data_IF_495008110855
#
_entry.id   IF_495008110855
#
_cell.length_a   1.000
_cell.length_b   1.000
_cell.length_c   1.000
_cell.angle_alpha   90.00
_cell.angle_beta   90.00
_cell.angle_gamma   90.00
#
_symmetry.space_group_name_H-M   'P 1'
#
loop_
_entity.id
_entity.type
_entity.pdbx_description
1 polymer ?
#
# COMPACT_ATOMS: atom_id res chain seq x y z
N UNK A 1 7.70 27.20 -39.80
CA UNK A 1 7.11 25.51 -39.26
C UNK A 1 8.05 25.49 -38.33
N UNK A 2 8.01 26.26 -37.13
CA UNK A 2 9.01 26.18 -36.03
C UNK A 2 7.87 26.57 -34.29
N UNK A 3 6.87 26.36 -34.27
CA UNK A 3 5.61 26.90 -33.41
C UNK A 3 4.43 26.15 -32.95
N UNK A 4 4.33 24.77 -33.45
CA UNK A 4 3.53 23.90 -33.63
C UNK A 4 3.99 22.74 -32.80
N UNK A 5 5.56 22.79 -32.55
CA UNK A 5 5.71 21.82 -32.01
C UNK A 5 6.29 21.84 -30.44
N UNK A 6 6.03 23.13 -30.12
CA UNK A 6 6.19 23.66 -28.19
C UNK A 6 4.80 23.44 -27.48
N UNK A 7 3.71 23.44 -28.32
CA UNK A 7 2.43 23.21 -27.40
C UNK A 7 2.23 21.60 -26.99
N UNK A 8 2.95 20.61 -27.86
CA UNK A 8 2.72 19.46 -27.40
C UNK A 8 3.13 18.52 -26.36
N UNK A 9 3.91 19.30 -26.10
CA UNK A 9 4.90 19.09 -24.53
C UNK A 9 4.39 19.11 -23.31
N UNK A 10 3.43 20.45 -23.37
CA UNK A 10 2.55 20.49 -22.43
C UNK A 10 1.38 19.75 -21.54
N UNK A 11 1.06 18.69 -22.68
CA UNK A 11 0.11 17.65 -22.12
C UNK A 11 0.50 16.32 -21.77
N UNK A 12 2.14 16.44 -21.81
CA UNK A 12 2.69 14.92 -21.23
C UNK A 12 2.44 14.54 -19.96
N UNK A 13 2.18 15.75 -18.46
CA UNK A 13 2.05 15.28 -17.57
C UNK A 13 1.25 14.68 -16.92
N UNK A 14 0.66 13.83 -17.76
CA UNK A 14 0.81 12.67 -16.59
C UNK A 14 1.73 11.80 -16.07
N UNK A 15 2.41 12.23 -15.15
CA UNK A 15 2.49 11.56 -14.21
C UNK A 15 1.99 10.48 -13.99
N UNK A 16 1.86 9.53 -14.06
CA UNK A 16 1.92 8.33 -13.56
C UNK A 16 2.60 7.80 -12.51
N UNK A 17 2.21 8.43 -11.45
CA UNK A 17 3.24 8.01 -10.16
C UNK A 17 2.70 7.17 -9.41
N UNK A 18 3.03 5.92 -10.34
CA UNK A 18 3.02 4.65 -9.76
C UNK A 18 4.06 4.90 -9.04
N UNK A 19 3.30 5.36 -7.62
CA UNK A 19 3.78 5.34 -6.11
C UNK A 19 3.29 3.59 -5.82
N UNK A 20 4.45 3.01 -5.99
CA UNK A 20 3.54 1.16 -5.74
C UNK A 20 3.42 1.76 -4.29
N UNK A 21 2.62 2.08 -3.64
CA UNK A 21 1.79 2.27 -2.39
C UNK A 21 1.28 0.43 -1.91
N UNK A 22 2.52 0.74 -0.69
CA UNK A 22 2.40 -0.39 0.22
C UNK A 22 0.73 -0.91 0.59
N UNK A 23 0.07 0.50 0.28
CA UNK A 23 -1.15 0.40 0.95
C UNK A 23 -2.10 0.74 -0.15
N UNK A 24 -2.62 -0.94 -1.35
CA UNK A 24 -4.09 -0.36 -1.88
C UNK A 24 -5.36 -0.06 -1.37
N UNK A 25 -6.23 0.26 -2.28
CA UNK A 25 -7.21 0.71 -1.44
C UNK A 25 -7.94 -0.54 -1.52
N UNK A 26 -8.15 -0.87 -0.40
CA UNK A 26 -9.32 -2.13 0.14
C UNK A 26 -10.44 -2.27 0.91
N UNK A 27 -11.07 -1.10 0.71
CA UNK A 27 -12.29 -0.79 1.02
C UNK A 27 -12.91 0.20 0.17
N UNK A 28 -14.43 0.21 0.37
CA UNK A 28 -14.78 1.29 -0.39
C UNK A 28 -15.03 2.65 0.27
N UNK A 29 -15.31 4.07 -1.01
CA UNK A 29 -15.25 4.96 0.08
C UNK A 29 -16.20 5.37 0.92
N UNK A 30 -16.85 4.66 1.41
CA UNK A 30 -18.53 4.17 2.41
C UNK A 30 -18.01 4.00 3.08
N UNK A 31 -17.13 2.71 3.39
CA UNK A 31 -16.30 2.36 4.36
C UNK A 31 -15.12 2.93 4.78
N UNK A 32 -14.06 3.49 4.00
CA UNK A 32 -13.31 4.25 4.42
C UNK A 32 -13.39 5.39 5.54
N UNK A 33 -14.94 5.92 5.27
CA UNK A 33 -15.70 7.42 6.01
C UNK A 33 -15.67 6.56 7.54
N UNK A 34 -16.35 5.62 7.28
CA UNK A 34 -17.10 4.71 8.92
C UNK A 34 -16.08 3.87 9.24
N UNK A 35 -15.34 3.38 8.50
CA UNK A 35 -14.42 2.89 9.41
C UNK A 35 -12.63 2.48 9.32
N UNK A 36 -12.05 3.60 8.89
CA UNK A 36 -11.11 4.51 8.79
C UNK A 36 -9.82 3.67 8.64
N UNK A 37 -9.84 3.00 10.63
CA UNK A 37 -8.69 2.22 10.91
C UNK A 37 -8.53 0.77 10.67
N UNK A 38 -10.07 0.22 10.20
CA UNK A 38 -10.01 -0.95 9.77
C UNK A 38 -9.62 -1.40 8.75
N UNK A 39 -9.49 -0.28 7.61
CA UNK A 39 -9.31 0.01 6.11
C UNK A 39 -7.95 0.47 6.42
N UNK A 40 -7.35 1.12 7.00
CA UNK A 40 -6.17 1.59 6.79
C UNK A 40 -5.36 -0.36 7.46
N UNK A 41 -5.70 -0.91 8.42
CA UNK A 41 -5.02 -2.40 8.50
C UNK A 41 -5.05 -2.67 7.47
N UNK A 42 -6.76 -3.01 6.36
CA UNK A 42 -6.25 -3.86 5.93
C UNK A 42 -5.49 -3.67 4.38
N UNK A 43 -5.46 -2.39 4.10
CA UNK A 43 -4.76 -2.09 3.45
C UNK A 43 -2.96 -2.52 3.07
N UNK A 44 -2.46 -2.12 4.82
CA UNK A 44 -1.38 -2.67 5.34
C UNK A 44 -1.09 -3.80 5.13
N UNK A 45 -2.38 -4.90 5.39
CA UNK A 45 -2.07 -6.11 5.49
C UNK A 45 -1.99 -7.37 3.93
N UNK A 46 -2.87 -6.28 3.15
CA UNK A 46 -2.61 -6.62 1.69
C UNK A 46 -1.48 -6.55 0.85
N UNK A 47 -1.26 -5.39 0.81
CA UNK A 47 0.46 -4.58 0.42
C UNK A 47 1.68 -5.88 0.90
N UNK A 48 1.35 -5.63 2.08
CA UNK A 48 2.68 -6.52 2.16
C UNK A 48 2.50 -7.65 2.20
N UNK A 49 1.42 -8.64 2.36
CA UNK A 49 1.13 -9.94 1.78
C UNK A 49 1.82 -10.32 0.46
N UNK A 50 1.14 -9.16 -0.81
CA UNK A 50 1.52 -9.09 -2.16
C UNK A 50 3.09 -9.36 -1.98
N UNK A 51 3.57 -7.95 -1.65
CA UNK A 51 4.91 -7.74 -1.59
C UNK A 51 6.00 -8.79 -0.85
N UNK A 52 5.66 -9.80 -0.12
CA UNK A 52 6.27 -10.84 0.57
C UNK A 52 6.11 -11.93 -0.27
N UNK A 53 5.02 -12.17 -0.49
CA UNK A 53 4.68 -13.12 -1.75
C UNK A 53 5.80 -12.76 -2.98
N UNK A 54 5.58 -11.83 -3.26
CA UNK A 54 6.52 -11.46 -4.61
C UNK A 54 7.98 -11.68 -4.35
N UNK A 55 8.44 -11.18 -3.24
CA UNK A 55 9.61 -11.36 -2.92
C UNK A 55 9.80 -13.06 -2.03
N UNK A 56 9.17 -13.55 -1.68
CA UNK A 56 9.79 -15.05 -1.10
C UNK A 56 9.28 -16.16 -2.48
N UNK A 57 8.57 -15.65 -3.35
CA UNK A 57 8.09 -16.63 -4.38
C UNK A 57 6.95 -17.72 -4.45
N UNK A 58 6.32 -17.55 -2.91
CA UNK A 58 5.00 -18.09 -2.54
C UNK A 58 4.86 -17.62 -1.48
N UNK A 59 3.80 -18.22 -1.10
CA UNK A 59 3.20 -17.96 0.52
C UNK A 59 4.22 -17.46 1.61
N UNK A 60 4.02 -16.22 2.53
CA UNK A 60 4.98 -16.18 3.26
C UNK A 60 4.78 -17.05 4.64
N UNK A 61 5.53 -18.33 5.42
CA UNK A 61 5.25 -19.28 6.00
C UNK A 61 5.57 -20.81 5.68
N UNK A 62 5.03 -20.76 4.14
CA UNK A 62 4.90 -22.02 3.22
C UNK A 62 6.69 -23.05 3.85
N UNK A 63 7.99 -22.39 3.83
CA UNK A 63 9.13 -22.66 4.01
C UNK A 63 9.62 -22.80 5.10
N UNK A 64 9.08 -21.78 6.17
CA UNK A 64 9.95 -21.23 7.43
C UNK A 64 8.76 -20.50 8.29
N UNK A 65 8.43 -20.63 9.25
CA UNK A 65 7.84 -19.81 10.38
C UNK A 65 8.81 -18.73 10.23
N UNK A 66 10.33 -18.33 9.53
CA UNK A 66 11.15 -17.40 10.01
C UNK A 66 10.18 -15.98 8.80
N UNK A 67 9.78 -17.04 7.75
CA UNK A 67 9.35 -16.17 6.65
C UNK A 67 7.95 -14.94 7.25
N UNK A 68 6.69 -16.10 7.48
CA UNK A 68 5.87 -15.83 8.55
C UNK A 68 5.84 -14.58 9.72
N UNK A 69 7.19 -14.49 10.65
CA UNK A 69 7.21 -13.73 11.12
C UNK A 69 7.51 -12.64 10.78
N UNK A 70 8.59 -12.84 9.94
CA UNK A 70 8.90 -11.06 8.87
C UNK A 70 7.76 -10.78 8.44
N UNK A 71 7.07 -11.29 7.48
CA UNK A 71 5.92 -10.75 7.28
C UNK A 71 4.81 -9.89 8.31
N UNK A 72 4.51 -11.03 9.40
CA UNK A 72 3.92 -10.09 10.39
C UNK A 72 4.51 -9.12 10.92
N UNK A 73 5.82 -9.15 11.62
CA UNK A 73 6.35 -7.92 11.56
C UNK A 73 6.70 -6.83 11.10
N UNK A 74 6.65 -6.98 9.36
CA UNK A 74 5.93 -6.07 8.42
C UNK A 74 5.05 -5.20 8.54
N UNK A 75 4.06 -6.07 8.73
CA UNK A 75 2.60 -5.55 8.84
C UNK A 75 2.89 -4.66 10.33
N UNK A 76 2.78 -5.19 11.36
CA UNK A 76 2.81 -4.88 12.63
C UNK A 76 3.05 -3.07 12.38
N UNK A 77 4.20 -3.04 11.73
CA UNK A 77 5.03 -1.50 11.30
C UNK A 77 4.40 -0.77 10.61
N UNK A 78 3.82 -1.45 9.58
CA UNK A 78 2.61 -0.87 8.56
C UNK A 78 1.46 0.00 9.19
N UNK A 79 1.44 -0.75 10.27
CA UNK A 79 -0.21 -0.15 11.24
C UNK A 79 0.60 0.93 12.18
N UNK A 80 1.94 0.71 12.60
CA UNK A 80 2.02 1.68 13.41
C UNK A 80 2.42 2.63 13.21
N UNK A 81 3.10 2.76 11.83
CA UNK A 81 3.50 3.80 11.27
C UNK A 81 2.64 4.60 10.45
N UNK A 82 1.45 3.68 9.51
CA UNK A 82 0.38 4.46 8.37
C UNK A 82 -0.88 4.45 9.20
N UNK A 83 -1.35 3.77 10.24
CA UNK A 83 -2.90 3.91 10.78
C UNK A 83 -2.74 4.64 11.83
N UNK A 84 -1.49 5.08 12.37
CA UNK A 84 -1.57 5.78 13.40
C UNK A 84 -2.87 7.41 13.87
N UNK A 85 -3.03 7.84 12.60
CA UNK A 85 -3.99 8.95 12.50
C UNK A 85 -5.35 8.57 12.56
N UNK A 86 -5.21 7.11 12.22
CA UNK A 86 -6.72 6.61 11.80
C UNK A 86 -7.33 5.37 12.51
N UNK A 87 -6.42 5.36 13.45
CA UNK A 87 -6.69 3.73 14.63
C UNK A 87 -5.87 4.63 15.95
N UNK A 88 -6.80 4.75 16.51
CA UNK A 88 -6.95 5.60 18.25
C UNK A 88 -5.61 4.11 18.70
N UNK A 89 -4.72 5.04 19.32
CA UNK A 89 -3.69 4.16 20.17
C UNK A 89 -4.42 3.33 21.12
N UNK A 90 -5.28 2.25 21.20
CA UNK A 90 -5.67 1.78 22.40
C UNK A 90 -4.83 1.49 23.51
N UNK A 91 -5.55 1.59 24.38
CA UNK A 91 -5.02 1.20 25.50
C UNK A 91 -5.01 -0.35 25.93
#
# INVERSE_FOLDING_TARGET
>A
MVFGLLIVVALATELANASSSVMPSMCSATEEASMPCVCCKKACWFGIAEMTTAYFGHMPGERSDAEAKFTLAMMHSCFKLECADSCPASL
#
